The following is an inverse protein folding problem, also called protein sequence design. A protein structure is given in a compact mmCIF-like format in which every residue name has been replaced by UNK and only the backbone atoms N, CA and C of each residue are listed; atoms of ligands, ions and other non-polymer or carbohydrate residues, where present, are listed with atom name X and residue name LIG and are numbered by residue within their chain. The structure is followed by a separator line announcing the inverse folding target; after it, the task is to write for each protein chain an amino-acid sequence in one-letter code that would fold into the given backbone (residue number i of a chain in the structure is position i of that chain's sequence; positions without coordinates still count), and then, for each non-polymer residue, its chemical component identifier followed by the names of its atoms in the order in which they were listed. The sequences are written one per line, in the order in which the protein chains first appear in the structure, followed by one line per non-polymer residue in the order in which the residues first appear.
data_IF_280876439798
#
_entry.id   IF_280876439798
#
_cell.length_a   1.000
_cell.length_b   1.000
_cell.length_c   1.000
_cell.angle_alpha   90.00
_cell.angle_beta   90.00
_cell.angle_gamma   90.00
#
_symmetry.space_group_name_H-M   'P 1'
#
loop_
_entity.id
_entity.type
_entity.pdbx_description
1 polymer ?
#
# COMPACT_ATOMS: atom_id res chain seq x y z
N UNK A 1 -3.59 22.02 -2.88
CA UNK A 1 -4.17 20.44 -3.29
C UNK A 1 -5.53 20.14 -2.52
N UNK A 2 -6.75 19.63 -3.24
CA UNK A 2 -7.57 19.02 -2.48
C UNK A 2 -6.82 18.14 -1.98
N UNK A 3 -8.52 18.38 -1.34
CA UNK A 3 -8.11 16.85 0.09
C UNK A 3 -8.90 15.33 -0.75
N UNK A 4 -7.76 14.19 -0.31
CA UNK A 4 -8.77 13.06 -1.06
C UNK A 4 -9.78 12.35 -0.20
N UNK A 5 -11.03 12.09 -1.10
CA UNK A 5 -11.97 11.62 -0.31
C UNK A 5 -12.58 10.30 -0.80
N UNK A 6 -13.24 9.46 -0.10
CA UNK A 6 -13.79 8.05 0.18
C UNK A 6 -13.48 7.53 -1.41
N UNK A 7 -14.58 8.40 -2.36
CA UNK A 7 -14.84 8.45 -3.77
C UNK A 7 -14.06 8.22 -4.44
N UNK A 8 -12.93 8.97 -4.30
CA UNK A 8 -11.56 9.57 -5.12
C UNK A 8 -11.18 7.79 -5.65
N UNK A 9 -10.78 7.21 -4.49
CA UNK A 9 -10.06 6.18 -4.92
C UNK A 9 -10.81 4.88 -4.84
N UNK A 10 -12.21 5.08 -4.33
CA UNK A 10 -13.11 3.96 -4.59
C UNK A 10 -13.71 3.53 -6.18
N UNK A 11 -13.45 4.49 -6.82
CA UNK A 11 -13.36 4.20 -7.98
C UNK A 11 -13.43 3.25 -8.79
N UNK A 12 -14.70 2.63 -9.76
CA UNK A 12 -14.02 1.24 -9.90
C UNK A 12 -13.98 1.23 -11.66
N UNK A 13 -13.56 0.17 -12.39
CA UNK A 13 -13.67 0.10 -13.64
C UNK A 13 -12.49 -0.91 -14.29
N UNK A 14 -12.17 -0.86 -15.88
CA UNK A 14 -11.47 -1.80 -16.36
C UNK A 14 -10.37 -0.39 -16.66
N UNK A 15 -10.24 0.90 -17.09
CA UNK A 15 -9.59 1.70 -17.29
C UNK A 15 -8.57 2.20 -16.19
N UNK A 16 -7.45 2.54 -16.75
CA UNK A 16 -6.34 2.92 -15.77
C UNK A 16 -6.50 3.22 -14.44
N UNK A 17 -5.83 3.15 -13.78
CA UNK A 17 -5.86 3.59 -12.34
C UNK A 17 -5.85 4.85 -12.73
N UNK A 18 -6.57 5.91 -11.42
CA UNK A 18 -6.79 7.02 -11.87
C UNK A 18 -5.96 7.63 -11.00
N UNK A 19 -4.86 9.39 -11.20
CA UNK A 19 -4.03 9.86 -10.17
C UNK A 19 -4.60 9.87 -8.82
N UNK A 20 -5.79 9.96 -8.57
CA UNK A 20 -6.08 10.11 -7.29
C UNK A 20 -5.79 8.90 -6.53
N UNK A 21 -6.52 7.59 -6.74
CA UNK A 21 -5.76 6.34 -6.48
C UNK A 21 -4.85 6.28 -6.41
N UNK A 22 -3.55 6.22 -7.35
CA UNK A 22 -2.42 6.39 -7.16
C UNK A 22 -1.65 7.27 -6.25
N UNK A 23 -2.32 8.53 -5.32
CA UNK A 23 -1.95 9.24 -4.36
C UNK A 23 -2.37 8.46 -2.68
N UNK A 24 -3.35 7.92 -2.93
CA UNK A 24 -4.00 7.18 -2.16
C UNK A 24 -2.91 5.98 -1.43
N UNK A 25 -2.85 4.86 -3.06
CA UNK A 25 -2.27 3.63 -2.61
C UNK A 25 -0.87 4.49 -2.39
N UNK A 26 0.26 5.04 -2.72
CA UNK A 26 1.73 5.85 -2.58
C UNK A 26 1.30 6.21 -1.26
N UNK A 27 0.50 6.97 -0.74
CA UNK A 27 0.10 7.15 1.02
C UNK A 27 0.43 5.96 1.61
N UNK A 28 -0.45 5.70 1.60
CA UNK A 28 -0.66 4.24 2.15
C UNK A 28 0.78 3.08 2.58
N UNK A 29 1.41 2.95 1.25
CA UNK A 29 2.72 2.39 1.04
C UNK A 29 3.56 2.60 1.68
N UNK A 30 3.44 4.17 1.85
CA UNK A 30 4.50 5.22 2.61
C UNK A 30 4.05 4.98 4.42
N UNK A 31 3.25 4.82 4.87
CA UNK A 31 2.40 4.86 6.05
C UNK A 31 2.91 3.19 6.51
N UNK A 32 2.80 2.22 6.12
CA UNK A 32 2.97 1.13 5.57
C UNK A 32 4.80 0.74 6.19
N UNK A 33 5.46 1.34 5.23
CA UNK A 33 6.79 0.85 5.25
C UNK A 33 7.57 1.72 6.86
N UNK A 34 6.64 2.61 7.44
CA UNK A 34 7.04 3.27 8.44
C UNK A 34 6.07 2.51 9.91
N UNK A 35 4.68 1.83 9.59
CA UNK A 35 4.69 0.84 10.29
C UNK A 35 5.02 0.08 10.65
N UNK A 36 5.19 -1.24 9.66
CA UNK A 36 5.52 -2.08 9.88
C UNK A 36 7.14 -2.96 9.19
N UNK A 37 7.05 -4.22 9.91
CA UNK A 37 7.92 -5.07 9.32
C UNK A 37 7.33 -6.50 9.03
N UNK A 38 7.55 -6.40 7.67
CA UNK A 38 6.56 -7.66 7.10
C UNK A 38 7.35 -8.97 7.44
N UNK A 39 7.22 -9.74 8.60
CA UNK A 39 7.66 -11.09 8.73
C UNK A 39 9.43 -10.96 8.75
N UNK A 40 9.71 -10.04 9.48
CA UNK A 40 10.68 -9.72 9.93
C UNK A 40 11.48 -8.75 8.69
N UNK A 41 11.16 -8.82 7.63
CA UNK A 41 11.55 -7.73 6.28
C UNK A 41 10.94 -6.77 6.62
N UNK A 42 12.14 -5.20 6.77
CA UNK A 42 11.72 -3.99 6.64
C UNK A 42 11.97 -3.46 5.05
N UNK A 43 10.39 -3.30 4.55
CA UNK A 43 10.10 -3.04 3.53
C UNK A 43 9.92 -1.64 2.91
N UNK A 44 10.14 -1.14 2.40
CA UNK A 44 10.31 0.63 1.74
C UNK A 44 8.92 0.60 1.25
N UNK A 45 8.59 1.88 0.88
CA UNK A 45 7.29 2.29 -0.24
C UNK A 45 7.00 1.99 -1.21
N UNK A 46 8.63 1.47 -2.06
CA UNK A 46 8.81 1.06 -3.39
C UNK A 46 8.20 -0.77 -3.04
N UNK A 47 8.84 -1.31 -2.41
CA UNK A 47 8.40 -2.73 -2.00
C UNK A 47 7.09 -3.21 -1.60
N UNK A 48 6.53 -2.32 -1.04
CA UNK A 48 4.48 -2.71 -0.85
C UNK A 48 4.21 -2.45 -2.01
N UNK A 49 4.45 -1.41 -2.67
CA UNK A 49 3.62 -1.09 -3.94
C UNK A 49 4.02 -2.18 -4.98
N UNK A 50 5.22 -2.72 -5.02
CA UNK A 50 5.49 -4.33 -5.68
C UNK A 50 4.95 -5.49 -5.46
N UNK A 51 5.08 -5.66 -3.86
CA UNK A 51 4.06 -6.88 -3.51
C UNK A 51 2.94 -6.61 -3.69
N UNK A 52 1.73 -5.38 -3.75
CA UNK A 52 0.87 -5.77 -3.53
C UNK A 52 0.11 -5.56 -5.35
N UNK A 53 1.36 -5.14 -6.14
CA UNK A 53 0.66 -5.33 -7.66
C UNK A 53 1.32 -6.36 -8.62
N UNK A 54 2.22 -7.26 -7.55
CA UNK A 54 2.65 -8.16 -7.90
C UNK A 54 1.28 -9.61 -7.46
N UNK A 55 0.75 -9.02 -6.04
CA UNK A 55 -0.37 -9.95 -5.89
C UNK A 55 -1.78 -9.86 -6.87
N UNK A 56 -1.69 -8.69 -6.90
CA UNK A 56 -3.30 -8.03 -8.14
C UNK A 56 -2.85 -8.73 -9.18
N UNK A 57 -2.26 -8.72 -10.13
CA UNK A 57 -1.51 -8.92 -11.54
C UNK A 57 -0.82 -9.97 -11.66
N UNK A 58 -0.99 -10.57 -10.56
CA UNK A 58 0.18 -12.16 -10.68
C UNK A 58 1.33 -12.30 -10.83
N UNK A 59 2.27 -12.96 -10.61
CA UNK A 59 3.53 -12.99 -10.65
C UNK A 59 4.25 -14.27 -11.50
N UNK A 60 5.24 -14.12 -12.61
CA UNK A 60 6.13 -14.69 -13.42
C UNK A 60 7.42 -15.42 -12.58
N UNK A 61 7.49 -16.99 -12.66
CA UNK A 61 8.64 -17.29 -12.68
C UNK A 61 9.23 -17.30 -13.75
N UNK A 62 10.68 -16.94 -13.78
CA UNK A 62 11.50 -16.68 -14.64
C UNK A 62 12.85 -17.23 -14.61
N UNK A 63 13.69 -17.62 -15.65
CA UNK A 63 15.08 -18.27 -15.64
C UNK A 63 15.73 -16.38 -14.91
N UNK A 64 16.62 -16.60 -14.27
CA UNK A 64 17.18 -15.29 -14.25
C UNK A 64 18.49 -15.08 -15.23
N UNK A 65 18.92 -13.82 -15.00
CA UNK A 65 19.85 -13.44 -15.91
C UNK A 65 21.48 -14.20 -15.52
N UNK A 66 22.31 -14.75 -16.53
CA UNK A 66 23.51 -15.61 -16.05
C UNK A 66 24.26 -14.22 -16.31
N UNK A 67 25.16 -13.85 -15.32
CA UNK A 67 25.95 -12.81 -15.09
C UNK A 67 27.98 -13.46 -14.78
N UNK A 68 27.78 -14.49 -15.58
CA UNK A 68 29.36 -15.66 -15.80
C UNK A 68 29.88 -15.68 -14.66
N UNK A 69 28.91 -16.10 -13.44
CA UNK A 69 29.33 -17.02 -12.46
C UNK A 69 29.19 -17.76 -12.08
N UNK A 70 28.52 -18.71 -13.07
CA UNK A 70 27.55 -20.13 -12.84
C UNK A 70 26.25 -19.74 -11.96
N UNK A 71 25.26 -20.78 -12.89
CA UNK A 71 24.14 -21.06 -12.49
C UNK A 71 23.16 -19.74 -12.35
N UNK A 72 22.43 -19.29 -13.02
CA UNK A 72 21.26 -18.79 -13.13
C UNK A 72 20.32 -19.07 -12.24
N UNK A 73 19.92 -18.61 -10.87
CA UNK A 73 18.99 -18.80 -10.57
C UNK A 73 17.54 -18.66 -11.01
N UNK A 74 16.12 -18.49 -10.28
CA UNK A 74 15.50 -17.96 -10.86
C UNK A 74 14.73 -16.91 -10.45
N UNK A 75 14.17 -15.81 -10.80
CA UNK A 75 13.41 -14.67 -10.37
C UNK A 75 11.94 -14.67 -10.31
N UNK A 76 11.72 -13.86 -9.52
CA UNK A 76 10.13 -13.67 -9.83
C UNK A 76 9.68 -12.39 -10.10
N UNK A 77 8.64 -12.36 -11.19
CA UNK A 77 8.45 -10.77 -11.87
C UNK A 77 7.23 -10.45 -11.07
N UNK A 78 6.81 -9.39 -10.82
CA UNK A 78 5.50 -9.14 -10.32
C UNK A 78 4.91 -8.50 -11.49
N UNK A 79 3.74 -8.17 -11.34
CA UNK A 79 3.04 -7.00 -12.55
C UNK A 79 3.07 -5.72 -11.68
N UNK A 80 3.55 -4.61 -13.15
CA UNK A 80 3.67 -3.04 -12.49
C UNK A 80 2.77 -2.36 -12.58
N UNK A 81 2.43 -1.77 -10.96
CA UNK A 81 1.43 -0.60 -10.23
C UNK A 81 1.06 -0.21 -11.28
N UNK A 82 2.32 0.20 -12.26
CA UNK A 82 0.95 1.17 -13.77
C UNK A 82 0.13 0.51 -14.61
N UNK A 83 -0.14 -1.18 -14.40
CA UNK A 83 -1.01 -1.54 -14.81
C UNK A 83 -2.06 -2.07 -14.57
N UNK A 84 -2.09 -1.44 -12.91
CA UNK A 84 -3.53 -1.69 -12.58
C UNK A 84 -4.91 -0.66 -12.89
N UNK A 85 -5.63 -1.65 -13.07
CA UNK A 85 -6.74 -0.86 -13.94
C UNK A 85 -7.49 -0.34 -12.35
N UNK A 86 -8.82 0.28 -12.48
CA UNK A 86 -9.49 1.54 -11.38
C UNK A 86 -10.04 0.40 -10.64
N UNK A 87 -10.47 -1.03 -10.68
CA UNK A 87 -11.01 -1.95 -9.67
C UNK A 87 -9.82 -2.22 -9.14
N UNK A 88 -8.77 -2.87 -9.91
CA UNK A 88 -7.49 -3.68 -9.28
C UNK A 88 -6.72 -2.53 -8.07
N UNK A 89 -6.63 -1.08 -8.01
CA UNK A 89 -6.19 0.15 -7.45
C UNK A 89 -7.41 -0.33 -6.54
N UNK A 90 -8.59 -0.24 -6.44
CA UNK A 90 -9.40 -0.39 -5.54
C UNK A 90 -9.25 -1.37 -4.19
N UNK A 91 -8.96 -2.62 -5.30
CA UNK A 91 -8.88 -3.76 -4.41
C UNK A 91 -7.32 -4.17 -3.82
N UNK A 92 -6.65 -3.38 -4.35
CA UNK A 92 -5.13 -2.90 -3.81
C UNK A 92 -5.43 -2.21 -2.43
N UNK A 93 -5.71 -1.06 -2.53
CA UNK A 93 -5.73 -0.04 -1.60
C UNK A 93 -6.55 -0.78 -0.37
N UNK A 94 -7.53 -1.43 -0.42
CA UNK A 94 -8.76 -1.78 0.30
C UNK A 94 -8.03 -2.85 1.04
N UNK A 95 -6.71 -3.90 0.48
CA UNK A 95 -6.17 -5.36 1.13
C UNK A 95 -5.20 -4.55 2.07
N UNK A 96 -4.36 -3.51 1.74
CA UNK A 96 -3.33 -2.51 2.39
C UNK A 96 -3.84 -1.62 3.62
N UNK A 97 -5.25 -1.17 3.43
CA UNK A 97 -5.72 -0.34 4.48
C UNK A 97 -5.75 -2.04 5.47
N UNK A 98 -6.33 -2.95 5.07
CA UNK A 98 -6.97 -4.26 5.92
C UNK A 98 -5.71 -4.31 6.60
N UNK A 99 -4.31 -4.76 6.05
CA UNK A 99 -3.32 -4.95 6.47
C UNK A 99 -2.86 -4.02 7.88
N UNK A 100 -2.53 -2.53 7.05
CA UNK A 100 -2.78 -1.72 8.65
C UNK A 100 -3.08 -1.57 9.85
N UNK A 101 -4.40 -1.80 9.12
CA UNK A 101 -5.67 -1.88 10.61
C UNK A 101 -5.38 -2.89 11.69
N UNK A 102 -5.40 -4.12 10.92
CA UNK A 102 -5.24 -5.35 11.33
C UNK A 102 -3.98 -6.36 10.79
N UNK A 103 -3.13 -5.85 11.40
CA UNK A 103 -1.63 -6.89 10.89
C UNK A 103 -1.66 -8.27 11.24
N UNK A 104 -2.47 -8.19 12.71
CA UNK A 104 -2.64 -9.58 13.01
C UNK A 104 -3.15 -10.87 11.85
N UNK A 105 -3.81 -10.53 11.32
CA UNK A 105 -4.60 -11.25 10.17
C UNK A 105 -3.52 -11.86 9.35
N UNK A 106 -2.28 -11.07 8.91
CA UNK A 106 -1.34 -11.68 8.29
C UNK A 106 -0.91 -12.31 9.55
N UNK A 107 -0.46 -12.61 10.44
CA UNK A 107 0.31 -13.82 11.81
C UNK A 107 1.48 -12.34 11.90
N UNK A 108 1.44 -11.38 11.64
CA UNK A 108 2.45 -10.46 12.37
C UNK A 108 2.23 -9.81 13.58
N UNK A 109 3.00 -10.16 14.59
CA UNK A 109 2.52 -9.46 15.72
C UNK A 109 3.44 -7.86 15.92
N UNK A 110 2.32 -6.83 14.87
CA UNK A 110 2.49 -5.52 14.88
C UNK A 110 1.47 -4.87 15.71
N UNK A 111 1.34 -3.88 16.35
CA UNK A 111 0.10 -2.75 16.59
C UNK A 111 -0.35 -2.23 15.32
N UNK A 112 -1.66 -1.77 15.08
CA UNK A 112 -1.96 -1.05 13.92
C UNK A 112 -1.11 0.21 13.15
N UNK A 113 -1.61 0.27 12.25
CA UNK A 113 -0.21 1.48 11.19
C UNK A 113 -0.90 2.88 11.71
N UNK A 114 -0.53 3.76 12.01
CA UNK A 114 -0.17 5.20 12.18
C UNK A 114 -0.58 5.67 10.37
N UNK A 115 -1.92 5.71 10.04
CA UNK A 115 -2.30 6.45 8.84
C UNK A 115 -1.84 8.18 9.20
N UNK A 116 -1.00 8.80 8.03
CA UNK A 116 -1.18 10.11 7.65
C UNK A 116 -2.87 10.92 7.64
N UNK A 117 -1.95 11.70 7.76
CA UNK A 117 -3.82 12.99 7.44
C UNK A 117 -4.15 12.49 6.04
N UNK A 118 -3.33 11.84 4.80
CA UNK A 118 -3.90 11.94 3.26
C UNK A 118 -4.77 10.97 3.26
N UNK A 119 -4.00 9.61 3.86
CA UNK A 119 -4.54 8.72 4.49
C UNK A 119 -6.15 8.74 5.47
N UNK A 120 -6.02 9.13 6.07
CA UNK A 120 -7.16 9.34 7.15
C UNK A 120 -8.28 9.94 6.01
N UNK A 121 -7.77 11.20 5.60
CA UNK A 121 -8.85 11.89 4.78
C UNK A 121 -9.71 10.96 3.63
N UNK A 122 -8.79 10.21 3.32
CA UNK A 122 -9.16 9.38 2.04
C UNK A 122 -10.16 8.24 2.71
N UNK A 123 -10.11 7.83 3.60
CA UNK A 123 -10.93 7.11 4.47
C UNK A 123 -11.99 7.68 4.82
N UNK A 124 -11.96 8.55 4.90
CA UNK A 124 -12.90 9.55 5.35
C UNK A 124 -13.61 10.11 6.50
N UNK A 125 -11.93 10.20 7.29
CA UNK A 125 -12.47 11.11 8.45
C UNK A 125 -12.26 12.41 8.38
N UNK A 126 -12.40 13.54 9.50
CA UNK A 126 -12.86 14.81 9.14
C UNK A 126 -11.36 15.58 9.55
N UNK A 127 -11.13 16.44 9.24
CA UNK A 127 -9.97 17.32 10.10
C UNK A 127 -10.10 17.25 11.22
N UNK A 128 -11.38 17.94 12.12
CA UNK A 128 -11.63 17.47 13.58
C UNK A 128 -11.52 16.45 14.18
N UNK A 129 -11.34 15.28 13.47
CA UNK A 129 -10.84 14.03 14.23
C UNK A 129 -9.68 14.06 14.77
N UNK A 130 -8.61 14.62 14.09
CA UNK A 130 -7.09 14.61 14.76
C UNK A 130 -6.72 15.54 15.19
N UNK A 131 -7.28 16.97 16.17
CA UNK A 131 -6.86 17.80 16.36
C UNK A 131 -6.92 17.44 18.04
N UNK A 132 -7.80 16.66 18.19
CA UNK A 132 -8.06 16.35 19.43
C UNK A 132 -6.82 15.73 20.71
N UNK A 133 -5.74 15.36 19.74
CA UNK A 133 -4.65 14.35 20.13
C UNK A 133 -3.49 15.43 21.22
N UNK A 134 -3.59 16.71 20.29
CA UNK A 134 -2.60 17.50 20.82
C UNK A 134 -3.27 18.26 21.90
N UNK A 135 -4.31 18.21 22.62
CA UNK A 135 -4.37 19.11 23.71
C UNK A 135 -4.32 17.98 25.68
N UNK A 136 -4.51 16.69 25.10
CA UNK A 136 -4.23 15.72 26.13
C UNK A 136 -2.28 15.76 26.95
N UNK A 137 -1.60 16.46 26.79
CA UNK A 137 -0.17 16.05 26.61
C UNK A 137 0.52 17.08 27.83
N UNK A 138 -0.62 18.55 28.20
CA UNK A 138 -0.51 19.06 29.12
C UNK A 138 -1.50 19.41 30.04
N UNK A 139 -0.40 18.38 31.21
CA UNK A 139 -0.82 18.35 32.41
C UNK A 139 0.11 17.33 33.35
#
# INVERSE_FOLDING_TARGET
MNALKPADWQERGEGMMTPKQQRMLNAICGDLAAGLSWHGQRLTKDDWRHMVAGTMLGWRLMPAIDRGQGAPGHIMLGGSSLKLTKSLACDAITVLVQIGDHPEEQGMRAKPVRWSDTVLLGLGFKESDFQEVSVRNVR
#
